data_IF_832585823611
#
_entry.id   IF_832585823611
#
_cell.length_a   1.000
_cell.length_b   1.000
_cell.length_c   1.000
_cell.angle_alpha   90.00
_cell.angle_beta   90.00
_cell.angle_gamma   90.00
#
_symmetry.space_group_name_H-M   'P 1'
#
loop_
_entity.id
_entity.type
_entity.pdbx_description
1 polymer ?
#
# COMPACT_ATOMS: atom_id res chain seq x y z
N UNK A 1 -59.34 52.89 2.71
CA UNK A 1 -58.17 53.07 2.93
C UNK A 1 -57.87 51.75 3.77
N UNK A 2 -58.03 50.41 3.18
CA UNK A 2 -57.17 49.05 3.85
C UNK A 2 -56.60 47.98 2.72
N UNK A 3 -56.81 48.49 1.78
CA UNK A 3 -56.41 47.75 0.76
C UNK A 3 -54.82 47.58 -0.26
N UNK A 4 -53.90 48.48 0.38
CA UNK A 4 -52.74 48.32 -0.36
C UNK A 4 -51.80 47.93 0.53
N UNK A 5 -52.26 47.80 1.92
CA UNK A 5 -51.39 47.26 3.29
C UNK A 5 -51.08 45.91 2.69
N UNK A 6 -51.78 45.13 2.42
CA UNK A 6 -52.23 44.14 2.35
C UNK A 6 -51.35 42.91 0.96
N UNK A 7 -50.51 43.79 0.24
CA UNK A 7 -49.78 43.60 -0.90
C UNK A 7 -48.51 43.80 -0.58
N UNK A 8 -48.42 44.85 -0.04
CA UNK A 8 -47.04 45.28 0.43
C UNK A 8 -46.45 43.97 1.49
N UNK A 9 -47.33 43.41 2.25
CA UNK A 9 -46.75 41.93 3.13
C UNK A 9 -46.57 41.08 2.59
N UNK A 10 -47.04 40.50 1.43
CA UNK A 10 -46.89 39.52 0.97
C UNK A 10 -45.47 39.14 0.20
N UNK A 11 -45.47 40.16 -0.64
CA UNK A 11 -44.49 40.52 -1.51
C UNK A 11 -42.80 40.41 -0.57
N UNK A 12 -42.80 40.87 0.70
CA UNK A 12 -41.98 40.50 1.90
C UNK A 12 -41.69 38.93 1.85
N UNK A 13 -42.91 38.44 2.04
CA UNK A 13 -42.82 37.20 2.53
C UNK A 13 -41.80 36.11 1.37
N UNK A 14 -42.29 36.60 0.55
CA UNK A 14 -41.58 35.70 -1.01
C UNK A 14 -40.18 35.70 -0.91
N UNK A 15 -39.29 36.60 -1.19
CA UNK A 15 -37.90 36.93 -0.45
C UNK A 15 -36.96 36.19 -0.02
N UNK A 16 -37.91 35.19 1.56
CA UNK A 16 -37.58 34.87 2.72
C UNK A 16 -36.93 33.01 2.02
N UNK A 17 -37.36 33.13 1.02
CA UNK A 17 -36.94 31.54 0.93
C UNK A 17 -36.06 31.35 -0.72
N UNK A 18 -34.69 31.73 -0.01
CA UNK A 18 -33.27 31.67 -1.21
C UNK A 18 -32.56 31.22 -0.46
N UNK A 19 -31.99 31.04 0.50
CA UNK A 19 -30.69 30.81 0.94
C UNK A 19 -31.00 29.46 1.50
N UNK A 20 -30.70 28.79 0.30
CA UNK A 20 -30.18 27.18 0.52
C UNK A 20 -29.07 27.29 0.95
N UNK A 21 -28.49 26.14 2.33
CA UNK A 21 -27.76 26.38 2.97
C UNK A 21 -26.25 25.75 2.02
N UNK A 22 -25.59 26.53 2.03
CA UNK A 22 -24.45 26.35 1.25
C UNK A 22 -23.85 24.75 1.97
N UNK A 23 -24.14 23.67 1.15
CA UNK A 23 -23.44 22.88 1.77
C UNK A 23 -21.99 22.88 2.20
N UNK A 24 -21.39 22.46 3.37
CA UNK A 24 -20.14 23.11 3.86
C UNK A 24 -19.01 22.63 2.97
N UNK A 25 -18.66 23.56 2.54
CA UNK A 25 -17.36 23.23 1.03
C UNK A 25 -15.87 22.45 1.89
N UNK A 26 -16.25 21.55 2.09
CA UNK A 26 -15.36 20.35 2.27
C UNK A 26 -14.10 20.86 1.48
N UNK A 27 -12.98 21.25 2.50
CA UNK A 27 -11.52 21.48 2.02
C UNK A 27 -11.03 20.69 1.39
N UNK A 28 -10.32 21.01 0.28
CA UNK A 28 -9.59 20.24 -0.55
C UNK A 28 -9.12 18.93 -0.05
N UNK A 29 -8.33 19.32 0.90
CA UNK A 29 -7.25 18.01 2.14
C UNK A 29 -8.16 17.49 2.61
N UNK A 30 -9.47 17.66 3.01
CA UNK A 30 -9.71 16.74 3.96
C UNK A 30 -10.91 15.90 2.81
N UNK A 31 -10.71 16.14 1.71
CA UNK A 31 -11.62 15.19 0.09
C UNK A 31 -10.17 14.54 -0.02
N UNK A 32 -9.39 15.05 -0.01
CA UNK A 32 -7.87 14.03 -0.89
C UNK A 32 -7.98 13.28 0.69
N UNK A 33 -7.74 13.72 1.96
CA UNK A 33 -7.68 12.50 3.12
C UNK A 33 -8.43 11.66 2.58
N UNK A 34 -9.76 11.61 2.33
CA UNK A 34 -11.01 10.40 2.45
C UNK A 34 -10.38 9.62 1.31
N UNK A 35 -10.14 10.07 0.07
CA UNK A 35 -9.65 9.75 -0.75
C UNK A 35 -8.88 8.68 -0.96
N UNK A 36 -7.55 9.13 -0.15
CA UNK A 36 -6.58 8.10 0.40
C UNK A 36 -7.08 7.07 1.47
N UNK A 37 -7.73 7.35 2.03
CA UNK A 37 -8.56 6.09 3.40
C UNK A 37 -8.99 5.33 2.18
N UNK A 38 -10.21 5.50 1.46
CA UNK A 38 -11.10 5.10 0.81
C UNK A 38 -9.80 4.23 -0.59
N UNK A 39 -9.11 4.69 -0.48
CA UNK A 39 -7.88 4.31 -1.96
C UNK A 39 -8.69 4.77 -3.49
N UNK A 40 -9.32 5.62 -3.34
CA UNK A 40 -10.05 5.96 -4.43
C UNK A 40 -8.87 6.76 -5.59
N UNK A 41 -8.40 6.06 -6.44
CA UNK A 41 -7.26 6.45 -7.40
C UNK A 41 -7.94 7.68 -7.82
N UNK A 42 -9.34 7.98 -8.36
CA UNK A 42 -9.47 9.48 -9.54
C UNK A 42 -9.98 10.13 -8.64
N UNK A 43 -10.48 9.84 -7.50
CA UNK A 43 -10.65 11.10 -6.42
C UNK A 43 -9.17 11.49 -5.89
N UNK A 44 -8.05 10.81 -5.45
CA UNK A 44 -7.02 11.09 -4.98
C UNK A 44 -6.33 12.00 -6.26
N UNK A 45 -6.34 11.72 -7.73
CA UNK A 45 -5.96 12.37 -8.51
C UNK A 45 -5.94 13.57 -8.71
N UNK A 46 -8.18 13.88 -8.66
CA UNK A 46 -8.69 15.18 -8.27
C UNK A 46 -8.52 16.34 -7.37
N UNK A 47 -8.12 15.50 -6.11
CA UNK A 47 -8.11 16.01 -4.90
C UNK A 47 -6.74 16.67 -5.04
N UNK A 48 -5.64 15.46 -5.32
CA UNK A 48 -4.19 16.00 -4.88
C UNK A 48 -3.85 17.20 -6.10
N UNK A 49 -4.23 17.78 -6.97
CA UNK A 49 -4.69 18.72 -7.87
C UNK A 49 -4.96 20.18 -7.37
N UNK A 50 -6.05 20.00 -6.42
CA UNK A 50 -6.68 21.10 -6.00
C UNK A 50 -5.89 21.48 -4.42
N UNK A 51 -5.12 21.01 -3.63
CA UNK A 51 -4.79 20.98 -2.33
C UNK A 51 -3.62 21.76 -2.36
N UNK A 52 -3.17 21.99 -3.16
CA UNK A 52 -1.46 22.93 -2.98
C UNK A 52 -0.72 22.14 -2.31
N UNK A 53 -0.19 20.89 -2.26
CA UNK A 53 0.60 20.05 -1.61
C UNK A 53 1.85 20.32 -1.62
N UNK A 54 2.82 20.35 -0.71
CA UNK A 54 4.22 20.28 -0.35
C UNK A 54 4.96 19.18 -1.41
N UNK A 55 6.28 19.15 -2.21
CA UNK A 55 6.45 18.09 -3.23
C UNK A 55 6.87 17.55 -2.61
N UNK A 56 7.38 17.25 -1.23
CA UNK A 56 7.56 15.74 -0.12
C UNK A 56 6.50 15.11 -0.13
N UNK A 57 5.05 15.67 0.22
CA UNK A 57 3.83 15.07 0.25
C UNK A 57 3.25 14.84 -1.06
N UNK A 58 3.31 15.08 -2.05
CA UNK A 58 3.13 14.51 -3.42
C UNK A 58 3.66 13.52 -3.97
N UNK A 59 5.25 13.39 -3.91
CA UNK A 59 5.90 12.17 -4.33
C UNK A 59 5.21 10.92 -2.86
N UNK A 60 5.09 11.04 -1.56
CA UNK A 60 4.23 10.25 -0.67
C UNK A 60 2.97 9.75 -1.70
N UNK A 61 2.32 10.32 -1.88
CA UNK A 61 0.95 10.36 -2.61
C UNK A 61 1.11 9.55 -3.65
N UNK A 62 1.67 10.03 -4.65
CA UNK A 62 2.21 9.25 -5.91
C UNK A 62 3.18 8.05 -5.83
N UNK A 63 3.70 7.59 -4.87
CA UNK A 63 4.05 6.52 -4.52
C UNK A 63 3.08 5.11 -3.80
N UNK A 64 2.22 5.96 -2.89
CA UNK A 64 0.93 5.46 -2.52
C UNK A 64 0.17 5.01 -3.82
N UNK A 65 -0.04 5.66 -4.55
CA UNK A 65 -0.36 5.52 -5.92
C UNK A 65 -0.15 3.84 -6.69
N UNK A 66 1.11 3.86 -6.85
CA UNK A 66 1.51 2.62 -7.42
C UNK A 66 1.32 1.51 -5.86
N UNK A 67 1.18 1.83 -4.65
CA UNK A 67 1.28 0.76 -3.67
C UNK A 67 -0.55 0.17 -4.21
N UNK A 68 -1.78 1.42 -4.10
CA UNK A 68 -3.17 1.09 -4.50
C UNK A 68 -3.02 -0.03 -6.09
N UNK A 69 -2.52 0.09 -6.46
CA UNK A 69 -2.11 -0.30 -7.76
C UNK A 69 -1.03 -2.06 -7.80
N UNK A 70 -0.81 -2.00 -6.76
CA UNK A 70 -0.72 -3.93 -6.58
C UNK A 70 1.04 -3.47 -7.55
N UNK A 71 1.77 -2.18 -7.47
CA UNK A 71 2.87 -2.39 -8.26
C UNK A 71 4.42 -2.35 -7.96
N UNK A 72 4.60 -3.34 -6.81
CA UNK A 72 5.47 -3.23 -5.95
C UNK A 72 6.86 -2.72 -6.64
N UNK A 73 7.28 -3.49 -7.75
CA UNK A 73 8.25 -2.85 -8.39
C UNK A 73 8.57 -1.70 -9.52
N UNK A 74 7.24 -1.28 -9.52
CA UNK A 74 7.15 0.26 -9.76
C UNK A 74 7.23 1.07 -8.59
N UNK A 75 7.01 1.05 -7.47
CA UNK A 75 7.07 1.51 -6.39
C UNK A 75 8.47 1.90 -6.03
N UNK A 76 9.34 0.14 -5.59
CA UNK A 76 10.12 0.27 -5.79
C UNK A 76 11.12 1.28 -6.82
N UNK A 77 11.00 0.73 -7.97
CA UNK A 77 12.05 1.82 -9.04
C UNK A 77 11.66 3.62 -8.84
N UNK A 78 10.79 3.85 -8.26
CA UNK A 78 10.17 5.02 -8.22
C UNK A 78 10.52 5.86 -6.65
N UNK A 79 10.91 4.58 -5.24
CA UNK A 79 11.62 5.09 -4.45
C UNK A 79 13.20 5.78 -4.07
N UNK A 80 13.74 5.34 -5.06
CA UNK A 80 15.11 5.70 -5.08
C UNK A 80 15.83 6.97 -4.23
N UNK A 81 14.76 7.79 -4.93
CA UNK A 81 14.65 9.58 -4.41
C UNK A 81 14.26 9.76 -3.24
N UNK A 82 13.21 8.81 -2.52
CA UNK A 82 12.78 8.83 -0.73
C UNK A 82 14.43 8.40 -0.16
N UNK A 83 14.67 6.97 -0.60
CA UNK A 83 15.51 5.99 0.45
C UNK A 83 16.69 7.17 0.28
N UNK A 84 17.33 7.85 -0.43
CA UNK A 84 18.72 8.61 -0.18
C UNK A 84 18.32 9.48 0.79
N UNK A 85 16.77 10.54 0.57
CA UNK A 85 16.67 11.68 1.67
C UNK A 85 15.58 11.34 3.10
N UNK A 86 15.42 9.84 3.34
CA UNK A 86 14.80 9.25 4.20
C UNK A 86 14.49 10.28 5.51
N UNK A 87 15.69 10.48 5.85
CA UNK A 87 16.12 11.19 7.13
C UNK A 87 15.53 12.69 6.98
N UNK A 88 15.34 12.98 5.92
CA UNK A 88 14.91 14.53 5.72
C UNK A 88 13.40 15.03 5.83
N UNK A 89 12.43 13.74 6.04
CA UNK A 89 11.28 13.44 6.05
C UNK A 89 11.09 13.46 7.86
N UNK A 90 9.74 14.00 8.31
CA UNK A 90 9.56 14.13 9.37
C UNK A 90 8.84 12.44 9.98
N UNK A 91 8.70 12.80 11.24
CA UNK A 91 8.02 11.42 11.72
C UNK A 91 6.89 10.83 11.30
N UNK A 92 5.50 12.13 10.81
CA UNK A 92 4.54 11.61 9.96
C UNK A 92 4.51 11.10 8.83
N UNK A 93 5.45 11.55 7.79
CA UNK A 93 5.38 10.94 6.57
C UNK A 93 6.76 9.83 7.02
N UNK A 94 7.70 9.60 7.49
CA UNK A 94 8.21 8.13 7.58
C UNK A 94 7.39 7.25 7.87
N UNK A 95 6.37 7.65 8.90
CA UNK A 95 5.08 5.95 8.97
C UNK A 95 4.76 5.93 7.74
N UNK A 96 4.05 6.78 7.19
CA UNK A 96 3.65 6.65 5.90
C UNK A 96 4.27 5.79 4.46
N UNK A 97 6.01 6.31 4.85
CA UNK A 97 6.88 5.71 3.13
C UNK A 97 7.40 4.51 4.03
N UNK A 98 7.97 3.98 5.35
CA UNK A 98 8.16 2.54 5.99
C UNK A 98 7.51 1.99 5.48
N UNK A 99 6.15 1.34 5.65
CA UNK A 99 5.57 0.48 5.11
C UNK A 99 5.08 0.16 3.99
N UNK A 100 5.53 1.16 2.48
CA UNK A 100 5.30 1.21 1.59
C UNK A 100 6.38 0.36 0.94
N UNK A 101 7.89 0.63 1.43
CA UNK A 101 9.14 0.46 0.97
C UNK A 101 9.50 -0.99 1.30
N UNK A 102 8.15 -1.60 2.66
CA UNK A 102 8.89 -2.67 3.43
C UNK A 102 8.19 -3.39 2.43
N UNK A 103 6.96 -3.44 2.13
CA UNK A 103 5.80 -4.10 0.79
C UNK A 103 6.94 -4.65 -0.38
N UNK A 104 6.52 -3.01 -0.63
CA UNK A 104 7.59 -3.25 -2.05
C UNK A 104 8.50 -3.90 -2.38
N UNK A 105 9.85 -3.62 -0.94
CA UNK A 105 10.74 -4.60 -1.21
C UNK A 105 11.11 -5.84 -0.90
N UNK A 106 10.26 -6.29 -0.25
CA UNK A 106 9.44 -7.95 0.43
C UNK A 106 9.07 -8.55 -0.57
N UNK A 107 8.37 -8.07 -1.72
CA UNK A 107 8.47 -8.93 -2.91
C UNK A 107 9.50 -9.65 -3.65
N UNK A 108 10.19 -8.79 -4.12
CA UNK A 108 11.18 -9.19 -4.84
C UNK A 108 12.57 -10.07 -4.08
N UNK A 109 12.78 -9.50 -2.57
CA UNK A 109 13.63 -10.48 -1.90
C UNK A 109 12.90 -11.74 -1.66
N UNK A 110 11.16 -11.69 -1.28
CA UNK A 110 11.23 -12.73 -0.75
C UNK A 110 11.07 -13.81 -2.48
N UNK A 111 11.05 -13.40 -3.51
CA UNK A 111 11.18 -14.22 -4.57
C UNK A 111 12.41 -14.71 -4.73
N UNK A 112 13.34 -13.90 -4.87
CA UNK A 112 14.88 -14.28 -4.54
C UNK A 112 15.28 -16.07 -3.67
N UNK A 113 14.71 -15.43 -2.35
CA UNK A 113 15.29 -16.28 -1.28
C UNK A 113 14.72 -17.25 -1.24
N UNK A 114 13.38 -17.62 -2.03
CA UNK A 114 12.83 -18.94 -2.28
C UNK A 114 12.84 -19.50 -3.65
N UNK A 115 13.30 -18.84 -4.58
CA UNK A 115 13.72 -19.37 -6.02
C UNK A 115 14.13 -20.44 -5.79
N UNK A 116 15.28 -21.12 -4.77
CA UNK A 116 15.51 -22.22 -5.23
C UNK A 116 14.84 -23.55 -4.37
N UNK A 117 13.99 -22.67 -3.14
CA UNK A 117 13.01 -23.83 -3.26
C UNK A 117 12.02 -24.18 -3.60
N UNK A 118 11.27 -23.19 -4.68
CA UNK A 118 10.05 -22.91 -5.46
C UNK A 118 10.44 -23.84 -6.68
N UNK A 119 11.51 -24.84 -6.58
CA UNK A 119 11.16 -25.64 -8.63
C UNK A 119 10.42 -26.09 -8.80
N UNK A 120 9.78 -25.76 -9.67
CA UNK A 120 8.35 -26.06 -10.33
C UNK A 120 8.42 -27.58 -10.57
N UNK A 121 7.21 -28.00 -10.78
CA UNK A 121 6.00 -28.81 -11.79
C UNK A 121 7.40 -29.16 -13.05
N UNK A 122 7.19 -30.43 -13.11
CA UNK A 122 7.66 -31.16 -14.00
C UNK A 122 6.33 -31.66 -15.07
N UNK A 123 6.11 -31.15 -15.83
CA UNK A 123 4.58 -32.26 -16.89
C UNK A 123 3.60 -32.74 -15.92
N UNK A 124 2.84 -31.78 -15.08
CA UNK A 124 1.27 -32.57 -14.74
C UNK A 124 1.97 -32.76 -13.19
N UNK A 125 2.98 -33.01 -12.63
CA UNK A 125 3.16 -33.37 -11.25
C UNK A 125 4.15 -32.49 -10.79
N UNK A 126 3.94 -31.96 -8.99
CA UNK A 126 4.76 -30.73 -8.07
C UNK A 126 5.58 -32.25 -8.11
N UNK A 127 6.71 -31.52 -8.24
CA UNK A 127 7.98 -32.45 -7.52
C UNK A 127 8.33 -31.51 -6.43
N UNK A 128 8.19 -31.99 -4.96
CA UNK A 128 8.11 -31.04 -3.99
C UNK A 128 9.70 -31.05 -3.12
N UNK A 129 10.09 -30.36 -2.65
CA UNK A 129 11.21 -30.13 -1.96
C UNK A 129 10.83 -29.65 -0.93
N UNK A 130 11.02 -30.04 0.49
CA UNK A 130 10.25 -29.72 1.65
C UNK A 130 11.39 -28.22 1.89
N UNK A 131 11.00 -26.99 1.91
CA UNK A 131 10.92 -25.64 2.04
C UNK A 131 11.08 -25.18 3.46
N UNK A 132 11.75 -25.18 4.43
CA UNK A 132 11.70 -24.64 5.62
C UNK A 132 12.92 -23.46 4.57
N UNK A 133 12.56 -22.55 4.78
CA UNK A 133 12.91 -20.97 4.09
C UNK A 133 13.31 -20.57 5.80
N UNK A 134 14.88 -20.47 5.57
CA UNK A 134 15.45 -19.29 6.92
C UNK A 134 16.09 -18.34 6.09
N UNK A 135 14.91 -17.08 6.29
CA UNK A 135 14.75 -15.92 6.06
C UNK A 135 15.95 -15.23 7.08
N UNK A 136 16.55 -15.77 8.28
CA UNK A 136 17.16 -15.09 9.15
C UNK A 136 18.90 -15.07 8.98
N UNK A 137 18.77 -16.51 8.04
CA UNK A 137 20.40 -16.97 7.27
C UNK A 137 20.77 -15.60 6.87
N UNK A 138 19.94 -15.39 6.29
CA UNK A 138 19.73 -13.63 5.08
C UNK A 138 19.87 -12.36 5.68
N UNK A 139 20.14 -12.49 7.32
CA UNK A 139 20.68 -11.07 8.11
C UNK A 139 21.87 -11.19 7.66
N UNK A 140 22.51 -12.23 7.68
CA UNK A 140 24.32 -11.72 7.15
C UNK A 140 24.40 -12.62 5.55
N UNK A 141 25.30 -12.12 5.03
CA UNK A 141 26.00 -11.87 3.65
C UNK A 141 26.15 -13.19 3.28
N UNK A 142 25.21 -13.94 2.70
CA UNK A 142 25.03 -15.35 2.36
C UNK A 142 24.50 -15.54 0.31
N UNK A 143 25.35 -16.69 0.03
CA UNK A 143 24.83 -16.80 -1.72
C UNK A 143 23.32 -17.46 -1.33
N UNK A 144 22.65 -17.20 -2.09
CA UNK A 144 21.10 -16.82 -2.86
C UNK A 144 20.43 -15.89 -2.05
N UNK A 145 20.65 -15.46 -0.88
CA UNK A 145 19.84 -14.17 -0.32
C UNK A 145 20.31 -12.64 -1.38
N UNK A 146 18.95 -12.34 -0.87
CA UNK A 146 19.03 -10.70 -1.75
C UNK A 146 19.97 -9.17 -1.13
N UNK A 147 21.26 -10.07 -0.68
CA UNK A 147 21.74 -8.74 0.17
C UNK A 147 22.16 -7.18 -0.35
N UNK A 148 21.74 -7.24 -1.61
CA UNK A 148 22.02 -6.30 -2.50
C UNK A 148 20.53 -5.52 -1.80
N UNK A 149 19.60 -5.62 -2.28
CA UNK A 149 18.34 -5.08 -1.67
C UNK A 149 17.94 -5.11 -0.27
N UNK A 150 18.51 -5.94 0.48
CA UNK A 150 18.19 -6.14 2.08
C UNK A 150 19.45 -4.65 2.16
N UNK A 151 20.56 -3.97 1.85
CA UNK A 151 21.31 -3.35 2.41
C UNK A 151 20.83 -2.10 2.10
N UNK A 152 20.26 -2.04 0.83
CA UNK A 152 19.70 -1.20 0.41
C UNK A 152 18.39 0.13 1.29
N UNK A 153 17.57 -1.47 2.03
CA UNK A 153 16.65 -0.53 2.76
C UNK A 153 17.07 -0.78 4.42
N UNK A 154 18.15 -1.28 4.96
CA UNK A 154 18.55 -1.16 6.12
C UNK A 154 18.78 -0.55 7.37
N UNK A 155 18.69 1.26 6.28
CA UNK A 155 18.76 1.95 7.08
C UNK A 155 17.18 2.66 7.19
N UNK A 156 16.51 1.83 7.25
CA UNK A 156 14.93 2.41 6.98
C UNK A 156 14.32 0.87 7.67
N UNK A 157 14.36 -0.04 7.63
CA UNK A 157 13.66 -1.15 8.00
C UNK A 157 15.04 -1.87 8.38
N UNK A 158 14.14 -2.57 9.61
CA UNK A 158 15.69 -3.11 10.61
C UNK A 158 15.00 -5.12 10.18
N UNK A 159 16.58 -5.85 10.06
CA UNK A 159 16.35 -7.11 9.79
C UNK A 159 15.23 -8.18 9.92
N UNK A 160 14.92 -7.80 11.27
CA UNK A 160 13.90 -8.31 12.29
C UNK A 160 12.32 -7.78 11.39
N UNK A 161 12.48 -6.79 11.12
CA UNK A 161 11.20 -6.29 10.73
C UNK A 161 11.00 -7.31 9.27
N UNK A 162 11.40 -6.72 8.32
CA UNK A 162 11.90 -7.64 7.03
C UNK A 162 11.50 -9.14 7.26
N UNK A 163 12.49 -9.75 8.25
CA UNK A 163 12.54 -11.29 8.13
C UNK A 163 11.06 -11.76 8.98
N UNK A 164 10.28 -11.00 9.84
CA UNK A 164 9.08 -11.51 9.93
C UNK A 164 7.88 -10.80 8.83
N UNK A 165 8.38 -10.27 7.70
CA UNK A 165 7.59 -10.24 7.24
C UNK A 165 7.68 -10.74 5.83
N UNK A 166 8.42 -11.40 5.82
CA UNK A 166 8.98 -12.46 4.65
C UNK A 166 8.99 -14.36 5.07
N UNK A 167 8.22 -14.21 6.49
CA UNK A 167 8.49 -15.41 7.59
C UNK A 167 6.74 -15.61 7.14
N UNK A 168 5.66 -14.11 7.17
CA UNK A 168 4.55 -14.21 6.94
C UNK A 168 3.86 -14.27 5.47
N UNK A 169 4.54 -13.73 5.00
CA UNK A 169 4.64 -14.54 3.17
C UNK A 169 4.50 -15.59 2.94
N UNK A 170 5.87 -16.21 3.20
CA UNK A 170 6.00 -17.87 3.06
C UNK A 170 4.96 -18.90 3.86
N UNK A 171 4.42 -17.99 5.12
CA UNK A 171 2.75 -18.70 5.61
C UNK A 171 2.29 -18.98 4.49
N UNK A 172 1.75 -17.55 3.97
CA UNK A 172 1.03 -17.23 3.05
C UNK A 172 1.15 -17.99 1.87
N UNK A 173 2.07 -18.55 1.06
CA UNK A 173 2.58 -18.96 -0.22
C UNK A 173 2.14 -20.48 0.08
N UNK A 174 1.03 -20.54 -0.89
CA UNK A 174 0.52 -22.42 -0.89
C UNK A 174 1.42 -23.53 -1.19
N UNK A 175 2.71 -22.42 -1.86
CA UNK A 175 3.63 -23.60 -2.51
C UNK A 175 4.83 -23.87 -1.73
N UNK A 176 5.00 -23.15 -0.31
CA UNK A 176 6.03 -23.43 0.16
C UNK A 176 5.51 -24.19 1.29
N UNK A 177 6.28 -25.18 2.11
CA UNK A 177 6.44 -26.26 3.11
C UNK A 177 5.58 -26.91 2.53
N UNK A 178 5.67 -27.47 1.34
CA UNK A 178 4.88 -28.42 0.77
C UNK A 178 5.28 -29.83 1.21
N UNK A 179 4.63 -31.42 1.36
CA UNK A 179 5.24 -32.31 1.60
C UNK A 179 4.68 -33.59 1.17
N UNK A 180 5.16 -34.67 1.16
CA UNK A 180 4.59 -35.46 0.36
C UNK A 180 3.28 -36.31 0.97
N UNK A 181 3.04 -35.54 2.08
CA UNK A 181 1.42 -35.57 3.00
C UNK A 181 0.40 -34.77 2.43
N UNK A 182 0.73 -33.62 2.29
CA UNK A 182 0.12 -32.33 1.69
C UNK A 182 -0.20 -32.36 0.38
N UNK A 183 0.87 -33.00 -0.68
CA UNK A 183 0.93 -32.52 -2.08
C UNK A 183 -0.64 -33.53 -2.61
N UNK A 184 -0.79 -34.38 -2.08
CA UNK A 184 -2.14 -35.13 -2.94
C UNK A 184 -3.36 -34.42 -2.93
N UNK A 185 -3.35 -33.64 -1.69
CA UNK A 185 -5.15 -33.00 -1.31
C UNK A 185 -4.97 -31.45 -2.05
N UNK A 186 -5.84 -30.79 -1.04
CA UNK A 186 -6.38 -29.55 -1.04
C UNK A 186 -4.77 -28.31 -1.36
N UNK A 187 -4.19 -28.56 -0.25
CA UNK A 187 -2.52 -27.80 -0.76
C UNK A 187 -1.76 -27.56 -2.01
N UNK A 188 -1.43 -28.70 -2.39
CA UNK A 188 -1.03 -28.73 -3.94
C UNK A 188 -1.67 -28.13 -4.83
N UNK A 189 -3.11 -28.74 -5.03
CA UNK A 189 -3.88 -27.97 -5.97
C UNK A 189 -4.06 -26.89 -5.85
N UNK A 190 -3.99 -26.23 -4.32
CA UNK A 190 -3.98 -24.42 -4.51
C UNK A 190 -2.75 -24.04 -4.92
N UNK A 191 -1.47 -24.71 -4.72
CA UNK A 191 -0.33 -24.53 -4.99
C UNK A 191 -0.45 -24.62 -6.73
N UNK A 192 -0.48 -25.51 -7.05
CA UNK A 192 -0.82 -25.81 -8.72
C UNK A 192 -1.96 -24.75 -9.35
N UNK A 193 -2.76 -24.39 -8.48
CA UNK A 193 -3.92 -23.31 -9.38
C UNK A 193 -2.62 -22.17 -9.20
N UNK A 194 -2.45 -21.20 -8.51
CA UNK A 194 -1.24 -20.27 -7.97
C UNK A 194 -0.52 -20.47 -8.82
N UNK A 195 0.52 -21.49 -9.65
CA UNK A 195 1.71 -21.24 -10.42
C UNK A 195 0.85 -21.32 -11.75
N UNK A 196 -0.18 -22.07 -12.44
CA UNK A 196 -1.28 -21.85 -13.30
C UNK A 196 -1.73 -20.31 -13.45
N UNK A 197 -1.52 -19.67 -12.27
CA UNK A 197 -2.55 -18.35 -12.21
C UNK A 197 -3.75 -17.96 -12.15
N UNK A 198 -4.30 -19.53 -12.07
CA UNK A 198 -6.12 -19.33 -11.44
C UNK A 198 -6.44 -19.02 -10.34
N UNK A 199 -5.45 -18.94 -9.35
CA UNK A 199 -5.39 -18.50 -7.74
C UNK A 199 -4.38 -17.62 -8.01
N UNK A 200 -4.91 -16.16 -7.48
CA UNK A 200 -4.38 -14.44 -7.17
C UNK A 200 -4.01 -15.21 -5.63
N UNK A 201 -2.70 -15.54 -5.40
CA UNK A 201 -2.50 -15.71 -3.75
C UNK A 201 -1.95 -14.27 -3.09
N UNK A 202 -2.59 -13.45 -2.36
CA UNK A 202 -1.78 -12.21 -1.66
C UNK A 202 -1.23 -12.80 -0.43
N UNK A 203 0.48 -12.75 -1.13
CA UNK A 203 1.37 -13.20 0.02
C UNK A 203 1.60 -12.07 1.54
N UNK A 204 1.20 -10.80 0.64
CA UNK A 204 1.20 -9.52 2.15
C UNK A 204 0.32 -8.60 1.41
N UNK A 205 -0.92 -8.07 2.24
CA UNK A 205 -1.57 -7.16 2.27
C UNK A 205 -0.84 -6.05 1.94
N UNK A 206 -1.49 -5.04 0.85
CA UNK A 206 -0.54 -3.70 0.34
C UNK A 206 -1.09 -2.94 1.72
N UNK A 207 0.11 -1.77 2.09
CA UNK A 207 -0.07 -0.55 3.31
C UNK A 207 -1.75 0.12 2.76
N UNK A 208 -2.23 0.05 4.41
CA UNK A 208 -3.37 0.81 3.91
C UNK A 208 -3.04 1.83 5.67
N UNK A 209 -3.62 3.01 5.31
CA UNK A 209 -3.53 4.16 6.63
C UNK A 209 -4.63 4.76 6.62
N UNK A 210 -5.07 4.87 8.53
CA UNK A 210 -6.08 5.83 8.87
C UNK A 210 -5.51 7.28 8.52
N UNK A 211 -7.15 7.36 9.03
CA UNK A 211 -7.10 9.26 8.69
C UNK A 211 -6.83 10.23 9.04
N UNK A 212 -6.29 10.30 10.64
CA UNK A 212 -5.35 10.51 11.15
C UNK A 212 -3.97 10.85 10.64
N UNK A 213 -3.54 9.59 10.08
CA UNK A 213 -2.02 9.12 9.51
C UNK A 213 -2.10 10.10 8.59
N UNK A 214 -2.92 9.75 7.70
CA UNK A 214 -2.70 11.27 6.46
C UNK A 214 -3.43 12.09 6.56
N UNK A 215 -3.71 12.75 7.89
CA UNK A 215 -3.65 14.57 8.70
C UNK A 215 -2.67 14.55 8.85
N UNK A 216 -1.79 14.03 9.91
CA UNK A 216 -0.79 14.59 10.25
C UNK A 216 0.40 14.51 9.60
N UNK A 217 0.60 14.06 8.46
CA UNK A 217 0.91 13.52 7.04
C UNK A 217 1.26 15.18 6.15
N UNK A 218 0.26 15.42 6.43
CA UNK A 218 -0.14 16.92 4.99
C UNK A 218 -0.05 18.12 6.09
N UNK A 219 -0.49 17.91 7.65
CA UNK A 219 -0.44 19.39 8.05
C UNK A 219 1.07 19.20 9.25
N UNK A 220 1.66 18.45 9.59
CA UNK A 220 2.85 18.61 10.60
C UNK A 220 3.89 19.28 9.22
N UNK A 221 3.51 20.02 9.31
CA UNK A 221 4.97 21.66 8.77
C UNK A 221 5.59 21.98 9.94
N UNK A 222 6.98 21.19 10.16
CA UNK A 222 8.05 21.51 10.19
C UNK A 222 9.28 21.89 8.89
#
# INVERSE_FOLDING_TARGET
MYQWFLIGIILLLLSACGSQPTKPRVQPEQRLIAALVAQDRSQIIASQSLAKLKLKNTNIINLYLLAINNKPYQLLSNSQLLLKNYHNYNSAQQNIIKPMLLWAYAHPIYRQETAKQVRLLQRERLLVAPSNINFQACETTNEGCANILREQIAAIITATELTTTLESMAHNDPCINLSDKNLGGEFGNQCLASRKGSLKVNLISQPQYLFNQWENMLNRVE
#
